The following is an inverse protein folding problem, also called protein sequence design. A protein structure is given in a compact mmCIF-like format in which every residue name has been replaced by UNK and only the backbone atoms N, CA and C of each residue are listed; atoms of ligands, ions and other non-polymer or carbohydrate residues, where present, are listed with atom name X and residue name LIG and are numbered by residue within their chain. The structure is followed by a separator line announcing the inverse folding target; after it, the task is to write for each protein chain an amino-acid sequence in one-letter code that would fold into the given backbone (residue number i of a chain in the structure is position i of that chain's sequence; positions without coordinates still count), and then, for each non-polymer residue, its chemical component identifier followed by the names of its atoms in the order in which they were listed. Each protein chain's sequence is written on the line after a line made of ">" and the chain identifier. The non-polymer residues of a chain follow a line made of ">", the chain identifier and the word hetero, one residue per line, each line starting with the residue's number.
data_IF_062284134930
#
_entry.id   IF_062284134930
#
_cell.length_a   1.000
_cell.length_b   1.000
_cell.length_c   1.000
_cell.angle_alpha   90.00
_cell.angle_beta   90.00
_cell.angle_gamma   90.00
#
_symmetry.space_group_name_H-M   'P 1'
#
loop_
_entity.id
_entity.type
_entity.pdbx_description
1 polymer ?
#
# COMPACT_ATOMS: atom_id res chain seq x y z
N UNK A 1 5.03 -55.52 -3.03
CA UNK A 1 4.07 -56.50 -3.98
C UNK A 1 4.64 -56.37 -5.22
N UNK A 2 4.41 -58.00 -5.37
CA UNK A 2 4.94 -58.73 -6.55
C UNK A 2 3.90 -58.51 -7.43
N UNK A 3 4.26 -57.57 -8.97
CA UNK A 3 3.14 -57.58 -9.69
C UNK A 3 3.66 -58.92 -10.67
N UNK A 4 2.43 -59.49 -10.56
CA UNK A 4 2.51 -60.94 -11.67
C UNK A 4 0.82 -60.72 -12.69
N UNK A 5 1.36 -60.13 -13.95
CA UNK A 5 0.50 -59.92 -14.60
C UNK A 5 1.14 -60.80 -15.64
N UNK A 6 0.38 -62.34 -15.61
CA UNK A 6 0.94 -63.41 -16.79
C UNK A 6 1.31 -64.75 -16.09
N UNK A 7 0.41 -65.47 -16.71
CA UNK A 7 0.81 -67.07 -16.64
C UNK A 7 0.90 -67.93 -15.12
N UNK A 8 0.72 -67.77 -14.20
CA UNK A 8 1.06 -68.01 -12.71
C UNK A 8 -0.48 -68.28 -12.13
N UNK A 9 -1.68 -68.25 -12.59
CA UNK A 9 -2.91 -68.84 -12.00
C UNK A 9 -3.56 -70.30 -12.82
N UNK A 10 -3.26 -71.18 -12.09
CA UNK A 10 -4.07 -72.21 -12.06
C UNK A 10 -5.02 -72.86 -10.71
N UNK A 11 -6.08 -72.90 -11.14
CA UNK A 11 -7.34 -73.14 -10.12
C UNK A 11 -7.08 -72.44 -8.73
N UNK A 12 -6.74 -70.82 -8.67
CA UNK A 12 -7.43 -70.06 -7.77
C UNK A 12 -6.13 -69.86 -6.39
N UNK A 13 -5.57 -70.83 -6.93
CA UNK A 13 -4.10 -70.87 -6.01
C UNK A 13 -2.23 -70.45 -6.93
N UNK A 14 -1.67 -69.53 -5.91
CA UNK A 14 -0.04 -69.75 -6.63
C UNK A 14 0.66 -70.19 -6.66
N UNK A 15 1.16 -70.71 -7.50
CA UNK A 15 2.02 -72.10 -7.32
C UNK A 15 3.66 -71.87 -7.35
N UNK A 16 4.13 -70.79 -7.63
CA UNK A 16 6.22 -70.83 -7.95
C UNK A 16 6.61 -69.97 -7.29
N UNK A 17 6.27 -68.72 -6.59
CA UNK A 17 6.91 -67.86 -5.76
C UNK A 17 7.78 -68.39 -4.88
N UNK A 18 9.15 -68.00 -4.34
CA UNK A 18 9.53 -67.79 -3.13
C UNK A 18 8.77 -67.47 -2.47
N UNK A 19 8.57 -68.48 -1.08
CA UNK A 19 7.51 -68.08 0.15
C UNK A 19 7.37 -66.66 -0.10
N UNK A 20 5.96 -66.49 -0.82
CA UNK A 20 5.80 -65.16 -0.93
C UNK A 20 5.18 -64.39 0.58
N UNK A 21 5.73 -63.59 1.47
CA UNK A 21 5.63 -63.05 2.96
C UNK A 21 4.63 -63.56 3.10
N UNK A 22 3.94 -64.71 4.02
CA UNK A 22 2.41 -64.56 4.81
C UNK A 22 2.20 -63.28 5.17
N UNK A 23 1.71 -62.56 4.54
CA UNK A 23 0.91 -61.55 5.20
C UNK A 23 0.04 -61.89 6.37
N UNK A 24 -0.60 -61.81 7.27
CA UNK A 24 -2.02 -61.99 8.00
C UNK A 24 -3.28 -60.85 6.71
N UNK A 25 -4.79 -62.31 6.85
CA UNK A 25 -5.31 -61.39 5.65
C UNK A 25 -5.98 -60.13 6.50
N UNK A 26 -5.83 -60.15 7.92
CA UNK A 26 -6.22 -58.85 8.69
C UNK A 26 -5.00 -57.54 8.52
N UNK A 27 -3.92 -57.70 8.16
CA UNK A 27 -2.69 -56.89 7.93
C UNK A 27 -3.50 -56.44 5.93
N UNK A 28 -3.22 -57.38 5.35
CA UNK A 28 -3.70 -57.06 3.93
C UNK A 28 -5.33 -56.15 3.76
N UNK A 29 -6.45 -56.30 4.57
CA UNK A 29 -7.36 -55.72 4.84
C UNK A 29 -7.25 -54.39 4.94
N UNK A 30 -6.35 -54.30 6.42
CA UNK A 30 -6.11 -52.93 6.70
C UNK A 30 -5.49 -51.97 5.79
N UNK A 31 -4.59 -52.26 5.48
CA UNK A 31 -3.78 -51.32 4.32
C UNK A 31 -5.27 -51.18 2.90
N UNK A 32 -5.95 -51.71 2.39
CA UNK A 32 -6.70 -51.72 1.72
C UNK A 32 -7.68 -50.46 1.91
N UNK A 33 -8.23 -50.73 3.45
CA UNK A 33 -9.08 -49.82 4.14
C UNK A 33 -8.39 -48.52 3.92
N UNK A 34 -7.23 -48.33 4.34
CA UNK A 34 -6.59 -46.90 4.50
C UNK A 34 -6.12 -46.15 2.81
N UNK A 35 -6.35 -47.16 1.80
CA UNK A 35 -6.21 -46.99 0.47
C UNK A 35 -7.63 -46.32 -0.07
N UNK A 36 -8.29 -46.89 0.52
CA UNK A 36 -9.68 -46.62 0.54
C UNK A 36 -10.15 -45.43 0.83
N UNK A 37 -9.55 -44.96 1.69
CA UNK A 37 -10.22 -43.90 2.34
C UNK A 37 -9.20 -43.07 2.04
N UNK A 38 -7.98 -43.05 1.43
CA UNK A 38 -7.32 -42.06 0.85
C UNK A 38 -8.35 -41.38 -0.23
N UNK A 39 -9.03 -42.69 -1.17
CA UNK A 39 -9.55 -42.18 -2.55
C UNK A 39 -10.91 -42.03 -2.42
N UNK A 40 -11.46 -41.61 -1.07
CA UNK A 40 -13.08 -41.22 -1.25
C UNK A 40 -12.63 -39.63 -0.43
N UNK A 41 -11.56 -39.59 0.56
CA UNK A 41 -11.52 -38.30 0.70
C UNK A 41 -10.74 -37.47 -0.43
N UNK A 42 -10.26 -38.04 -1.16
CA UNK A 42 -9.89 -37.35 -2.68
C UNK A 42 -11.03 -36.66 -3.64
N UNK A 43 -11.91 -37.50 -3.07
CA UNK A 43 -13.52 -37.30 -4.11
C UNK A 43 -13.68 -38.26 -4.99
N UNK A 44 -12.73 -39.08 -5.14
CA UNK A 44 -12.95 -40.41 -6.11
C UNK A 44 -14.36 -41.42 -5.46
N UNK A 45 -14.58 -41.71 -6.29
CA UNK A 45 -15.71 -42.84 -6.01
C UNK A 45 -14.79 -44.34 -6.63
N UNK A 46 -15.22 -45.04 -5.51
CA UNK A 46 -14.41 -46.99 -5.83
C UNK A 46 -14.38 -47.20 -7.32
N UNK A 47 -13.36 -47.72 -7.95
CA UNK A 47 -13.90 -48.50 -8.82
C UNK A 47 -13.78 -49.82 -9.45
N UNK A 48 -14.24 -50.49 -9.59
CA UNK A 48 -14.60 -51.87 -10.21
C UNK A 48 -13.33 -52.22 -10.65
N UNK A 49 -12.98 -53.21 -10.98
CA UNK A 49 -11.93 -53.82 -11.77
C UNK A 49 -11.89 -53.92 -13.44
N UNK A 50 -13.43 -53.89 -13.45
CA UNK A 50 -13.24 -53.69 -15.54
C UNK A 50 -13.76 -51.88 -15.40
N UNK A 51 -13.68 -51.44 -14.92
CA UNK A 51 -13.68 -49.42 -14.59
C UNK A 51 -12.35 -48.91 -14.28
N UNK A 52 -11.87 -49.54 -13.40
CA UNK A 52 -10.45 -48.92 -13.30
C UNK A 52 -9.32 -48.95 -13.75
N UNK A 53 -8.90 -47.80 -13.83
CA UNK A 53 -7.91 -47.04 -15.04
C UNK A 53 -6.33 -47.54 -14.29
N UNK A 54 -6.02 -47.93 -12.67
CA UNK A 54 -4.82 -47.87 -12.09
C UNK A 54 -4.35 -46.40 -11.31
N UNK A 55 -5.09 -45.54 -11.90
CA UNK A 55 -5.08 -44.20 -11.72
C UNK A 55 -5.68 -43.51 -10.42
N UNK A 56 -6.55 -44.10 -9.97
CA UNK A 56 -7.20 -43.69 -8.53
C UNK A 56 -6.63 -43.10 -7.43
N UNK A 57 -5.81 -43.87 -7.21
CA UNK A 57 -4.95 -43.42 -5.85
C UNK A 57 -3.91 -42.22 -6.29
N UNK A 58 -3.37 -42.31 -7.46
CA UNK A 58 -3.26 -41.19 -7.61
C UNK A 58 -3.47 -40.08 -8.04
N UNK A 59 -4.74 -39.81 -9.03
CA UNK A 59 -5.96 -38.58 -9.17
C UNK A 59 -6.49 -38.46 -7.89
N UNK A 60 -6.90 -39.20 -6.41
CA UNK A 60 -7.54 -38.56 -5.25
C UNK A 60 -6.26 -38.47 -4.49
N UNK A 61 -4.85 -38.43 -4.48
CA UNK A 61 -3.63 -37.92 -3.76
C UNK A 61 -3.10 -36.61 -4.53
N UNK A 62 -4.07 -36.71 -5.95
CA UNK A 62 -3.26 -35.22 -6.72
C UNK A 62 -4.50 -34.27 -6.61
N UNK A 63 -6.07 -34.64 -5.90
CA UNK A 63 -7.04 -33.83 -5.76
C UNK A 63 -6.58 -33.39 -3.94
N UNK A 64 -6.05 -34.25 -3.30
CA UNK A 64 -5.99 -33.82 -1.72
C UNK A 64 -4.88 -33.03 -1.87
N UNK A 65 -3.73 -32.92 -2.65
CA UNK A 65 -2.54 -32.20 -2.70
C UNK A 65 -3.02 -31.12 -3.33
N UNK A 66 -3.61 -31.03 -4.41
CA UNK A 66 -3.95 -29.89 -5.74
C UNK A 66 -4.82 -28.96 -4.78
N UNK A 67 -5.69 -29.45 -3.74
CA UNK A 67 -6.26 -28.36 -3.45
C UNK A 67 -5.41 -26.98 -2.58
N UNK A 68 -4.79 -26.38 -3.77
CA UNK A 68 -4.26 -24.84 -3.59
C UNK A 68 -5.25 -24.63 -3.61
N UNK A 69 -6.61 -24.23 -3.68
CA UNK A 69 -7.73 -23.23 -3.35
C UNK A 69 -7.85 -23.72 -1.97
N UNK A 70 -7.98 -24.65 -0.83
CA UNK A 70 -8.00 -24.75 0.36
C UNK A 70 -6.81 -24.45 1.39
N UNK A 71 -5.47 -24.22 0.60
CA UNK A 71 -4.06 -23.98 0.99
C UNK A 71 -3.96 -22.48 1.11
N UNK A 72 -4.41 -22.07 -0.43
CA UNK A 72 -4.56 -20.39 -0.53
C UNK A 72 -5.79 -19.88 0.18
N UNK A 73 -6.83 -20.50 0.48
CA UNK A 73 -7.90 -20.59 1.62
C UNK A 73 -7.38 -20.76 2.67
N UNK A 74 -5.97 -21.04 3.44
CA UNK A 74 -5.53 -20.93 4.13
C UNK A 74 -5.08 -18.83 4.45
N UNK A 75 -6.85 -18.14 4.41
CA UNK A 75 -6.66 -16.72 5.55
C UNK A 75 -5.14 -15.92 5.18
N UNK A 76 -5.28 -15.66 4.33
CA UNK A 76 -4.09 -14.24 4.45
C UNK A 76 -4.36 -13.21 3.23
N UNK A 77 -3.78 -12.26 3.21
CA UNK A 77 -3.47 -11.40 2.15
C UNK A 77 -2.14 -11.76 1.42
N UNK A 78 -3.18 -11.48 -0.21
CA UNK A 78 -2.76 -12.35 -1.00
C UNK A 78 -2.20 -11.01 -2.00
N UNK A 79 -2.76 -10.14 -1.99
CA UNK A 79 -2.28 -9.11 -3.20
C UNK A 79 -2.33 -7.88 -2.77
N UNK A 80 -1.12 -6.63 -3.13
CA UNK A 80 -1.33 -5.21 -2.99
C UNK A 80 -1.17 -4.68 -4.21
N UNK A 81 -2.48 -3.94 -4.13
CA UNK A 81 -2.16 -2.86 -5.36
C UNK A 81 -2.11 -1.53 -5.15
N UNK A 82 -0.97 -0.87 -5.41
CA UNK A 82 -0.94 0.43 -5.44
C UNK A 82 -1.00 1.75 -6.65
N UNK A 83 -2.29 2.34 -5.91
CA UNK A 83 -2.90 3.42 -7.07
C UNK A 83 -2.01 5.02 -7.08
N UNK A 84 -1.26 5.14 -7.88
CA UNK A 84 -0.63 6.21 -7.75
C UNK A 84 -0.79 7.79 -8.77
N UNK A 85 -2.10 7.03 -9.63
CA UNK A 85 -2.15 8.13 -10.97
C UNK A 85 -3.82 7.67 -10.76
N UNK A 86 -4.76 8.64 -11.50
CA UNK A 86 -6.02 8.37 -11.49
C UNK A 86 -7.04 9.44 -11.46
N UNK A 87 -8.41 10.11 -12.28
CA UNK A 87 -9.16 11.07 -12.15
C UNK A 87 -10.24 10.40 -12.27
N UNK A 88 -11.34 10.02 -11.23
CA UNK A 88 -12.82 9.57 -11.02
C UNK A 88 -12.23 7.89 -11.99
N UNK A 89 -10.81 7.53 -12.13
CA UNK A 89 -10.82 5.85 -12.23
C UNK A 89 -11.13 4.88 -11.32
N UNK A 90 -11.30 3.69 -12.35
CA UNK A 90 -11.94 2.77 -11.59
C UNK A 90 -10.96 1.05 -11.29
N UNK A 91 -11.46 0.91 -10.21
CA UNK A 91 -10.84 0.08 -9.31
C UNK A 91 -11.45 -0.87 -9.14
N UNK A 92 -11.15 -2.29 -10.01
CA UNK A 92 -12.04 -3.31 -10.75
C UNK A 92 -11.88 -4.23 -9.52
N UNK A 93 -12.47 -4.71 -8.22
CA UNK A 93 -12.35 -6.10 -7.34
C UNK A 93 -11.82 -7.40 -8.33
N UNK A 94 -10.18 -8.39 -7.58
CA UNK A 94 -10.11 -9.17 -8.33
C UNK A 94 -11.32 -9.99 -8.02
N UNK A 95 -11.32 -11.17 -8.98
CA UNK A 95 -11.92 -12.03 -8.50
C UNK A 95 -12.28 -13.22 -7.72
N UNK A 96 -13.04 -13.61 -6.44
CA UNK A 96 -12.48 -14.25 -5.30
C UNK A 96 -11.97 -13.28 -3.95
N UNK A 97 -11.92 -11.79 -4.49
CA UNK A 97 -11.52 -11.30 -3.33
C UNK A 97 -12.87 -10.95 -2.39
N UNK A 98 -12.69 -11.28 -1.36
CA UNK A 98 -13.58 -11.41 -0.04
C UNK A 98 -13.76 -10.44 1.04
N UNK A 99 -12.51 -9.36 1.57
CA UNK A 99 -12.32 -8.28 1.73
C UNK A 99 -10.90 -7.28 1.52
N UNK A 100 -10.99 -6.37 1.52
CA UNK A 100 -10.53 -4.88 1.73
C UNK A 100 -9.91 -4.38 2.59
N UNK A 101 -8.50 -4.50 2.82
CA UNK A 101 -7.99 -3.22 3.55
C UNK A 101 -7.45 -1.89 2.31
N UNK A 102 -8.30 -0.86 2.54
CA UNK A 102 -8.28 0.29 2.05
C UNK A 102 -7.40 1.36 2.88
N UNK A 103 -6.17 1.73 2.76
CA UNK A 103 -5.48 2.61 2.81
C UNK A 103 -5.39 4.03 2.07
N UNK A 104 -6.19 5.21 2.55
CA UNK A 104 -6.33 6.46 1.22
C UNK A 104 -5.41 7.43 1.97
N UNK A 105 -4.52 8.04 1.07
CA UNK A 105 -3.05 9.41 1.72
C UNK A 105 -3.79 10.19 0.44
N UNK A 106 -3.71 11.49 1.13
CA UNK A 106 -4.07 12.76 0.56
C UNK A 106 -2.73 13.61 -0.16
N UNK A 107 -2.64 14.54 -0.80
CA UNK A 107 -1.40 14.28 -1.40
C UNK A 107 -0.46 16.07 -0.58
N UNK A 108 0.27 15.93 -0.47
CA UNK A 108 1.08 17.22 0.31
C UNK A 108 1.10 18.48 -0.54
N UNK A 109 0.88 19.64 -0.14
CA UNK A 109 1.16 20.44 -0.35
C UNK A 109 2.04 21.24 -1.03
N UNK A 110 2.39 22.84 -1.40
CA UNK A 110 3.76 23.26 -1.91
C UNK A 110 4.18 24.21 -0.96
N UNK A 111 5.59 24.33 -0.92
CA UNK A 111 5.58 25.39 0.03
C UNK A 111 5.77 26.65 -0.69
N UNK A 112 5.80 28.11 0.47
CA UNK A 112 6.19 29.46 -0.58
C UNK A 112 7.76 29.40 -0.95
N UNK A 113 7.58 30.50 -2.48
CA UNK A 113 9.25 30.95 -2.62
C UNK A 113 9.59 31.97 -1.73
N UNK A 114 10.26 32.79 -1.85
CA UNK A 114 11.07 33.59 -1.51
C UNK A 114 11.77 34.76 -2.13
N UNK A 115 11.99 35.92 -1.79
CA UNK A 115 12.53 37.62 -2.39
C UNK A 115 13.33 37.47 -1.41
N UNK A 116 14.60 37.61 -2.65
CA UNK A 116 15.74 37.84 -0.94
C UNK A 116 16.35 39.28 -1.16
N UNK A 117 16.50 40.17 -0.54
CA UNK A 117 16.25 41.21 -0.43
C UNK A 117 18.05 41.49 -0.09
N UNK A 118 19.00 41.24 -0.43
CA UNK A 118 20.38 41.30 -0.62
C UNK A 118 21.00 41.03 1.01
N UNK A 119 21.91 42.02 1.25
CA UNK A 119 22.93 41.87 2.34
C UNK A 119 22.69 42.34 3.69
N UNK A 120 22.83 41.32 4.73
CA UNK A 120 22.35 41.45 6.01
C UNK A 120 20.36 41.38 6.36
N UNK A 121 19.99 40.76 5.44
CA UNK A 121 18.80 40.16 5.44
C UNK A 121 18.63 38.65 5.31
N UNK A 122 17.47 38.18 5.92
CA UNK A 122 17.46 36.72 5.61
C UNK A 122 15.28 36.60 5.22
N UNK A 123 15.22 35.33 4.43
CA UNK A 123 14.36 35.14 3.97
C UNK A 123 14.04 33.91 3.77
N UNK A 124 13.46 33.27 4.51
CA UNK A 124 12.27 31.85 4.77
C UNK A 124 10.83 31.45 4.31
N UNK A 125 10.63 30.87 3.47
CA UNK A 125 9.30 30.22 2.99
C UNK A 125 8.73 29.61 4.42
N UNK A 126 7.01 29.24 4.36
CA UNK A 126 6.64 28.68 5.01
C UNK A 126 6.48 26.84 3.81
N UNK A 127 6.89 26.29 4.57
CA UNK A 127 7.01 24.95 3.65
C UNK A 127 5.54 24.14 3.56
N UNK A 128 5.16 23.24 2.54
CA UNK A 128 3.72 22.43 2.57
C UNK A 128 3.58 21.80 3.49
N UNK A 129 1.94 21.30 3.75
CA UNK A 129 1.36 20.38 4.88
C UNK A 129 1.61 19.14 4.05
N UNK A 130 1.65 18.20 5.04
CA UNK A 130 1.73 17.07 4.90
C UNK A 130 -0.41 16.45 4.51
N UNK A 131 -0.51 15.96 3.62
CA UNK A 131 -1.54 15.11 3.66
C UNK A 131 -2.43 14.55 4.57
N UNK A 132 -3.60 14.30 4.80
CA UNK A 132 -4.87 13.14 5.59
C UNK A 132 -4.31 11.94 5.15
N UNK A 133 -4.97 10.92 5.91
CA UNK A 133 -5.21 9.42 5.95
C UNK A 133 -6.24 9.21 6.73
N UNK A 134 -6.57 8.03 5.57
CA UNK A 134 -7.79 7.06 6.60
C UNK A 134 -7.51 5.20 6.09
N UNK A 135 -8.47 4.85 6.54
CA UNK A 135 -7.91 3.58 6.49
C UNK A 135 -9.02 2.67 6.94
N UNK A 136 -9.87 1.37 5.96
CA UNK A 136 -10.90 0.73 6.21
C UNK A 136 -10.90 -0.79 6.06
N UNK A 137 -11.22 -1.38 6.76
CA UNK A 137 -11.25 -2.68 6.18
C UNK A 137 -13.10 -3.22 5.64
N UNK A 138 -13.14 -3.73 4.53
CA UNK A 138 -14.53 -3.37 3.47
C UNK A 138 -14.56 -5.51 3.77
N UNK A 139 -15.89 -5.96 4.72
CA UNK A 139 -15.93 -7.26 4.78
C UNK A 139 -16.84 -7.52 3.66
N UNK A 140 -16.88 -7.02 2.78
CA UNK A 140 -18.10 -7.24 1.14
C UNK A 140 -17.95 -6.28 0.32
N UNK A 141 -17.00 -6.43 0.09
CA UNK A 141 -16.49 -5.55 -1.36
C UNK A 141 -17.08 -5.34 -2.79
N UNK A 142 -17.39 -4.29 -2.77
CA UNK A 142 -18.28 -4.33 -4.27
C UNK A 142 -17.70 -4.94 -5.53
N UNK A 143 -17.97 -4.84 -6.73
CA UNK A 143 -17.40 -5.51 -7.90
C UNK A 143 -16.12 -4.40 -8.40
N UNK A 144 -16.82 -3.19 -8.09
CA UNK A 144 -15.64 -2.15 -8.43
C UNK A 144 -15.88 -0.68 -7.55
N UNK A 145 -14.60 0.08 -7.26
CA UNK A 145 -14.57 1.05 -6.83
C UNK A 145 -13.76 2.51 -8.01
N UNK A 146 -14.91 3.55 -7.60
CA UNK A 146 -14.04 4.76 -8.24
C UNK A 146 -12.76 5.56 -7.43
N UNK A 147 -11.76 5.86 -7.58
CA UNK A 147 -11.08 6.15 -7.42
C UNK A 147 -10.12 7.93 -7.99
N UNK A 148 -9.95 8.79 -6.86
CA UNK A 148 -8.82 10.03 -7.64
C UNK A 148 -8.31 10.03 -7.16
N UNK A 149 -6.78 10.35 -7.09
CA UNK A 149 -5.35 10.31 -6.82
C UNK A 149 -5.46 12.13 -6.63
N UNK A 150 -4.87 12.15 -5.18
CA UNK A 150 -5.08 13.95 -5.34
C UNK A 150 -3.42 14.04 -5.83
N UNK A 151 -3.31 15.30 -6.76
CA UNK A 151 -2.16 15.98 -7.33
C UNK A 151 -1.19 16.49 -6.43
N UNK A 152 -0.04 16.43 -6.09
CA UNK A 152 0.88 17.03 -5.11
C UNK A 152 0.50 19.08 -5.54
N UNK A 153 0.82 20.06 -4.61
CA UNK A 153 0.61 20.80 -4.34
C UNK A 153 2.07 21.34 -5.27
N UNK A 154 1.91 22.46 -6.14
CA UNK A 154 2.77 22.96 -6.90
C UNK A 154 3.44 24.02 -5.52
N UNK A 155 5.05 24.09 -5.41
CA UNK A 155 5.61 25.18 -5.06
C UNK A 155 5.36 26.68 -5.50
N UNK A 156 5.24 27.56 -5.34
CA UNK A 156 5.39 29.13 -5.12
C UNK A 156 6.68 29.37 -6.00
N UNK A 157 6.34 30.34 -6.90
CA UNK A 157 7.54 30.72 -8.00
C UNK A 157 8.45 31.53 -6.92
N UNK A 158 9.50 31.60 -7.45
CA UNK A 158 10.60 32.82 -7.23
C UNK A 158 10.14 33.94 -6.52
N UNK A 159 9.82 34.92 -5.50
CA UNK A 159 9.58 35.84 -4.88
C UNK A 159 8.63 35.55 -3.66
N UNK A 160 8.01 36.43 -3.08
CA UNK A 160 7.12 36.25 -2.13
C UNK A 160 5.84 35.91 -2.81
N UNK A 161 5.57 34.18 -3.30
CA UNK A 161 4.61 33.89 -3.25
C UNK A 161 4.34 32.34 -2.92
N UNK A 162 2.93 32.62 -2.72
CA UNK A 162 2.49 31.38 -1.84
C UNK A 162 2.52 30.12 -2.74
N UNK A 163 2.93 29.08 -2.41
CA UNK A 163 2.29 27.47 -2.92
C UNK A 163 1.15 27.39 -3.36
N UNK A 164 0.51 26.04 -3.60
CA UNK A 164 -1.10 25.83 -3.62
C UNK A 164 -0.90 24.35 -3.16
N UNK A 165 -2.18 24.38 -2.37
CA UNK A 165 -2.65 22.77 -1.69
C UNK A 165 -2.78 21.85 -2.14
N UNK A 166 -2.33 20.86 -1.96
CA UNK A 166 -2.77 19.52 -2.34
C UNK A 166 -3.58 18.88 -2.54
N UNK A 167 -4.28 18.13 -3.63
CA UNK A 167 -5.37 17.48 -4.36
C UNK A 167 -5.66 16.61 -3.08
N UNK A 168 -7.32 16.55 -2.84
CA UNK A 168 -7.98 15.34 -2.05
C UNK A 168 -7.76 14.12 -3.15
N UNK A 169 -7.17 12.60 -1.78
CA UNK A 169 -7.69 11.56 -2.73
C UNK A 169 -8.68 10.93 -1.87
N UNK A 170 -9.60 10.34 -3.38
CA UNK A 170 -10.92 9.25 -2.64
C UNK A 170 -10.96 7.95 -3.21
N UNK A 171 -11.37 7.29 -2.20
CA UNK A 171 -11.96 5.49 -3.20
C UNK A 171 -13.49 5.72 -2.75
N UNK A 172 -14.16 5.15 -3.64
CA UNK A 172 -15.72 5.04 -3.38
C UNK A 172 -16.71 4.42 -4.33
N UNK A 173 -17.38 3.34 -3.84
CA UNK A 173 -18.11 2.84 -4.25
C UNK A 173 -19.35 1.90 -3.28
N UNK A 174 -20.22 1.26 -4.23
CA UNK A 174 -21.23 0.72 -2.95
C UNK A 174 -21.49 1.75 -2.14
N UNK A 175 -21.69 1.08 -0.69
CA UNK A 175 -21.72 2.01 0.59
C UNK A 175 -20.67 2.80 1.31
N UNK A 176 -19.41 2.31 0.49
CA UNK A 176 -18.04 3.15 0.63
C UNK A 176 -18.03 4.57 0.14
N UNK A 177 -17.18 4.99 1.18
CA UNK A 177 -16.93 6.57 0.26
C UNK A 177 -15.72 6.89 2.00
N UNK A 178 -14.20 6.85 0.87
CA UNK A 178 -13.42 7.02 1.65
C UNK A 178 -12.50 8.58 1.31
N UNK A 179 -11.84 9.62 1.85
CA UNK A 179 -11.07 10.76 1.18
C UNK A 179 -10.46 11.29 2.49
N UNK A 180 -9.14 11.52 1.50
CA UNK A 180 -8.41 12.36 2.82
C UNK A 180 -7.89 13.35 2.23
N UNK A 181 -8.18 14.74 2.40
CA UNK A 181 -7.80 16.08 2.15
C UNK A 181 -5.96 16.17 1.97
N UNK A 182 -5.81 16.50 1.17
CA UNK A 182 -4.39 17.35 0.92
C UNK A 182 -3.92 18.46 1.91
N UNK A 183 -2.88 18.23 2.04
CA UNK A 183 -2.21 19.41 2.73
C UNK A 183 -2.12 20.63 2.45
N UNK A 184 -1.82 21.61 3.38
CA UNK A 184 -2.48 23.24 2.99
C UNK A 184 -0.43 23.77 2.40
N UNK A 185 -1.08 24.61 2.22
CA UNK A 185 0.22 25.39 1.23
C UNK A 185 0.92 26.64 2.40
N UNK A 186 2.37 26.17 2.06
CA UNK A 186 2.96 27.12 2.30
C UNK A 186 2.92 28.73 1.58
N UNK A 187 3.22 29.51 2.59
CA UNK A 187 2.93 31.26 1.92
C UNK A 187 4.81 31.62 2.14
N UNK A 188 4.79 32.69 1.37
CA UNK A 188 5.89 33.05 0.62
C UNK A 188 6.32 33.60 1.35
N UNK A 189 7.62 34.80 1.04
CA UNK A 189 7.95 35.79 1.90
C UNK A 189 9.42 36.56 1.55
N UNK A 190 9.08 38.05 1.65
CA UNK A 190 10.03 38.52 1.61
C UNK A 190 10.85 38.71 2.82
N UNK A 191 12.75 39.09 1.75
CA UNK A 191 13.48 39.09 3.24
C UNK A 191 13.55 40.37 4.19
N UNK A 192 13.83 40.13 5.39
CA UNK A 192 13.87 41.37 6.36
C UNK A 192 14.81 41.44 7.21
N UNK A 193 15.63 43.03 6.86
CA UNK A 193 16.71 43.26 7.89
C UNK A 193 16.85 42.91 9.43
N UNK A 194 18.14 42.82 10.29
CA UNK A 194 18.07 41.88 11.37
C UNK A 194 17.44 42.84 12.27
N UNK A 195 16.83 41.74 13.48
CA UNK A 195 16.24 42.04 14.87
C UNK A 195 14.53 41.53 14.55
N UNK A 196 14.04 41.16 13.16
CA UNK A 196 12.73 40.91 13.39
C UNK A 196 12.63 39.65 13.55
N UNK A 197 11.30 39.20 14.23
CA UNK A 197 10.70 37.98 14.79
C UNK A 197 9.42 37.82 13.46
N UNK A 198 10.21 37.13 12.48
CA UNK A 198 9.38 36.66 11.32
C UNK A 198 8.65 35.14 11.50
N UNK A 199 7.70 35.25 12.24
CA UNK A 199 6.83 33.64 12.50
C UNK A 199 5.83 33.53 11.15
N UNK A 200 6.77 32.38 10.48
CA UNK A 200 5.39 31.87 9.84
C UNK A 200 4.56 31.23 10.06
N UNK A 201 3.04 31.09 9.50
CA UNK A 201 2.43 30.46 9.86
C UNK A 201 2.54 28.86 9.29
N UNK A 202 2.25 28.42 10.02
CA UNK A 202 2.27 26.73 9.51
C UNK A 202 1.43 25.78 8.66
N UNK A 203 1.73 25.43 7.52
CA UNK A 203 0.80 24.95 6.55
C UNK A 203 -0.02 23.81 7.22
N UNK A 204 -1.14 23.72 7.30
CA UNK A 204 -2.14 23.24 7.90
C UNK A 204 -2.61 21.64 7.29
N UNK A 205 -2.20 20.30 8.11
CA UNK A 205 -2.31 18.92 7.35
C UNK A 205 -3.71 19.19 7.15
N UNK A 206 -3.60 18.18 6.10
CA UNK A 206 -5.08 17.30 5.24
C UNK A 206 -5.53 16.50 6.39
N UNK A 207 -6.62 16.44 6.10
CA UNK A 207 -7.76 15.18 6.91
C UNK A 207 -8.44 13.97 5.95
N UNK A 208 -8.27 12.78 6.81
CA UNK A 208 -8.72 11.20 6.28
C UNK A 208 -10.57 11.62 6.95
N UNK A 209 -11.04 11.15 6.14
CA UNK A 209 -12.61 10.53 6.32
C UNK A 209 -12.91 9.38 6.06
N UNK A 210 -14.05 9.05 6.61
CA UNK A 210 -15.15 7.36 6.05
C UNK A 210 -14.32 6.57 6.12
N UNK A 211 -13.16 6.27 6.86
CA UNK A 211 -12.30 5.04 6.83
C UNK A 211 -12.58 4.54 8.40
N UNK A 212 -12.63 3.54 9.23
CA UNK A 212 -12.79 3.09 10.27
C UNK A 212 -11.94 3.35 11.04
N UNK A 213 -10.50 4.24 10.77
CA UNK A 213 -9.16 4.74 11.23
C UNK A 213 -9.31 6.47 10.18
N UNK A 214 -9.11 7.09 10.80
CA UNK A 214 -8.97 8.77 10.43
C UNK A 214 -7.58 9.27 10.78
N UNK A 215 -6.97 10.10 10.37
CA UNK A 215 -5.75 10.78 11.05
C UNK A 215 -5.79 11.82 9.75
N UNK A 216 -4.86 12.72 10.46
CA UNK A 216 -4.28 13.75 10.38
C UNK A 216 -3.08 13.57 9.53
N UNK A 217 -2.71 14.74 8.26
CA UNK A 217 -1.45 14.44 7.92
C UNK A 217 -0.49 15.32 9.63
N UNK A 218 1.10 15.77 9.10
CA UNK A 218 1.78 16.34 10.04
C UNK A 218 1.59 18.07 9.32
N UNK A 219 1.23 19.42 10.01
CA UNK A 219 1.29 20.44 9.95
C UNK A 219 3.15 20.56 9.35
N UNK A 220 3.24 21.77 8.43
CA UNK A 220 4.83 22.26 8.77
C UNK A 220 4.96 22.76 9.82
N UNK A 221 6.20 22.59 9.62
CA UNK A 221 6.91 23.80 11.15
C UNK A 221 6.78 24.88 10.60
N UNK A 222 6.43 25.73 11.57
CA UNK A 222 6.61 27.46 11.21
C UNK A 222 8.11 27.91 11.16
N UNK A 223 8.33 28.78 10.62
CA UNK A 223 9.78 29.64 11.00
C UNK A 223 9.99 30.41 12.08
N UNK A 224 11.04 30.47 12.70
CA UNK A 224 11.31 32.00 13.51
C UNK A 224 12.87 32.60 13.14
N UNK A 225 12.88 33.48 12.36
CA UNK A 225 14.09 33.97 12.37
C UNK A 225 14.36 35.34 13.73
N UNK A 226 15.58 35.41 13.79
CA UNK A 226 16.32 36.10 15.15
C UNK A 226 17.39 36.68 15.17
N UNK A 227 17.41 38.18 14.69
CA UNK A 227 18.96 38.74 14.26
C UNK A 227 19.47 38.11 13.00
N UNK A 228 18.35 38.20 12.02
CA UNK A 228 19.07 37.33 10.73
C UNK A 228 19.63 36.25 11.30
N UNK A 229 19.32 35.15 12.26
CA UNK A 229 19.39 34.36 11.82
C UNK A 229 18.48 33.25 12.08
N UNK A 230 18.11 32.07 11.50
CA UNK A 230 16.72 30.82 11.44
C UNK A 230 17.04 30.03 13.19
N UNK A 231 15.89 30.73 14.25
CA UNK A 231 15.79 29.56 15.32
C UNK A 231 14.91 28.70 14.93
N UNK A 232 14.46 28.36 14.00
CA UNK A 232 13.35 27.26 13.73
C UNK A 232 13.41 27.05 11.80
N UNK A 233 13.42 25.75 11.76
CA UNK A 233 13.91 25.09 10.65
C UNK A 233 12.22 24.84 10.22
N UNK A 234 12.07 25.47 8.99
CA UNK A 234 10.71 24.85 8.47
C UNK A 234 10.84 23.92 7.62
N UNK A 235 10.55 22.92 8.82
CA UNK A 235 10.38 21.46 8.03
C UNK A 235 8.59 21.09 7.15
N UNK A 236 8.36 20.54 5.90
CA UNK A 236 7.15 20.17 5.39
C UNK A 236 7.17 19.08 6.23
N UNK A 237 5.41 19.21 6.30
CA UNK A 237 4.67 18.17 6.74
C UNK A 237 4.96 16.66 5.98
N UNK A 238 4.15 16.14 6.74
CA UNK A 238 4.37 14.72 6.12
C UNK A 238 2.70 13.87 6.36
N UNK A 239 3.05 12.95 5.87
CA UNK A 239 1.55 12.11 6.44
C UNK A 239 2.71 10.83 7.38
N UNK A 240 1.63 10.76 8.71
CA UNK A 240 2.51 9.76 9.28
C UNK A 240 2.65 8.34 9.10
N UNK A 241 1.83 8.02 8.08
CA UNK A 241 1.44 6.56 7.18
C UNK A 241 3.31 6.19 6.91
N UNK A 242 3.35 7.10 5.69
CA UNK A 242 4.60 6.99 4.94
C UNK A 242 5.30 8.83 4.78
N UNK A 243 6.48 8.75 4.44
CA UNK A 243 7.45 9.99 4.55
C UNK A 243 8.21 10.71 5.40
N UNK A 244 8.57 11.35 5.53
CA UNK A 244 9.79 12.23 6.96
C UNK A 244 9.62 13.90 7.19
N UNK A 245 9.16 13.93 5.88
CA UNK A 245 9.37 15.57 5.76
C UNK A 245 10.80 16.07 4.87
N UNK A 246 10.54 17.31 4.61
CA UNK A 246 11.94 17.70 3.41
C UNK A 246 12.00 18.95 4.58
N UNK A 247 13.27 18.89 4.56
CA UNK A 247 14.72 20.09 5.15
C UNK A 247 14.73 20.67 4.04
N UNK A 248 14.82 22.63 4.57
CA UNK A 248 15.17 23.52 3.33
C UNK A 248 16.41 23.35 2.97
N UNK A 249 16.92 24.04 1.84
CA UNK A 249 18.58 23.84 1.34
C UNK A 249 18.63 25.54 1.48
N UNK A 250 19.62 25.94 1.96
CA UNK A 250 20.26 27.25 2.30
C UNK A 250 20.76 27.85 0.70
N UNK A 251 20.32 28.59 0.53
CA UNK A 251 20.56 29.95 -0.53
C UNK A 251 20.10 28.63 -2.14
N UNK A 252 18.86 28.10 -2.09
CA UNK A 252 18.41 27.09 -3.06
C UNK A 252 17.02 27.12 -2.72
N UNK A 253 16.54 26.42 -4.02
CA UNK A 253 15.05 26.45 -4.03
C UNK A 253 14.90 25.25 -3.01
N UNK A 254 13.16 25.82 -2.49
CA UNK A 254 12.78 24.19 -1.44
C UNK A 254 12.92 22.72 -2.43
N UNK A 255 13.29 22.14 -1.40
CA UNK A 255 13.24 20.63 -2.11
C UNK A 255 11.76 20.09 -2.37
N UNK A 256 11.73 19.56 -3.63
CA UNK A 256 10.35 19.20 -4.02
C UNK A 256 10.13 17.61 -2.67
N UNK A 257 9.28 17.11 -2.42
CA UNK A 257 8.57 15.86 -1.65
C UNK A 257 9.17 15.11 -2.53
N UNK A 258 9.72 13.58 -1.55
CA UNK A 258 9.56 12.27 -2.71
C UNK A 258 8.32 11.29 -2.13
N UNK A 259 7.80 11.41 -0.89
CA UNK A 259 6.96 10.14 -0.32
C UNK A 259 5.20 11.07 -0.30
N UNK A 260 4.72 9.76 -0.82
CA UNK A 260 3.28 10.48 -0.70
C UNK A 260 2.96 10.90 -0.07
N UNK A 261 2.30 12.14 -0.07
CA UNK A 261 1.48 12.63 1.03
C UNK A 261 2.32 13.97 1.67
N UNK A 262 3.67 13.63 1.18
CA UNK A 262 4.83 14.40 1.71
C UNK A 262 4.64 15.99 1.10
N UNK A 263 4.55 17.05 2.11
CA UNK A 263 5.02 18.55 1.31
C UNK A 263 5.64 18.99 1.31
N UNK A 264 6.03 19.97 0.07
CA UNK A 264 7.27 20.55 -0.57
C UNK A 264 8.62 20.96 0.60
N UNK A 265 9.27 20.89 0.34
CA UNK A 265 10.40 21.83 1.61
C UNK A 265 10.95 23.58 1.01
N UNK A 266 10.89 24.07 2.48
CA UNK A 266 11.08 25.61 2.03
C UNK A 266 11.87 26.02 1.27
N UNK A 267 11.94 27.21 0.97
CA UNK A 267 13.39 28.28 -0.19
C UNK A 267 13.97 28.68 1.43
N UNK A 268 15.02 29.35 1.17
CA UNK A 268 16.07 29.88 2.34
C UNK A 268 16.79 30.79 1.77
N UNK A 269 16.85 31.90 2.15
CA UNK A 269 18.23 32.66 1.59
C UNK A 269 18.51 33.46 2.52
N UNK A 270 20.06 34.22 2.79
CA UNK A 270 20.59 34.72 4.17
C UNK A 270 21.55 35.68 3.03
N UNK A 271 21.43 36.93 3.45
CA UNK A 271 22.71 37.50 3.11
C UNK A 271 23.35 37.67 1.24
N UNK A 272 21.61 37.29 0.88
CA UNK A 272 21.28 37.37 -0.56
C UNK A 272 20.27 37.90 -1.40
N UNK A 273 20.37 38.84 -2.54
CA UNK A 273 19.41 39.32 -3.28
C UNK A 273 18.52 38.46 -4.61
N UNK A 274 19.00 37.13 -4.44
CA UNK A 274 18.15 36.05 -5.30
C UNK A 274 16.95 35.58 -4.47
N UNK A 275 15.86 35.24 -5.24
CA UNK A 275 14.63 35.00 -5.28
C UNK A 275 14.78 32.86 -5.59
N UNK A 276 14.20 32.57 -4.95
CA UNK A 276 14.20 31.08 -4.64
C UNK A 276 12.63 30.66 -4.66
N UNK A 277 12.52 29.85 -5.11
CA UNK A 277 10.94 28.84 -5.59
C UNK A 277 10.86 28.08 -4.43
N UNK A 278 10.06 27.64 -4.02
CA UNK A 278 9.17 26.51 -2.82
C UNK A 278 9.38 25.25 -3.22
N UNK A 279 9.89 24.55 -2.86
CA UNK A 279 9.26 22.95 -3.11
C UNK A 279 8.28 22.58 -3.37
N UNK A 280 7.78 21.55 -5.00
CA UNK A 280 6.66 21.00 -4.72
C UNK A 280 6.40 20.16 -3.90
N UNK A 281 4.74 19.69 -3.05
CA UNK A 281 4.66 18.70 -2.74
C UNK A 281 4.23 17.52 -3.64
N UNK A 282 4.07 16.38 -2.47
CA UNK A 282 4.14 15.17 -3.59
C UNK A 282 2.63 14.38 -3.85
N UNK A 283 2.12 13.92 -4.43
CA UNK A 283 0.95 13.17 -5.11
C UNK A 283 0.38 12.16 -3.76
N UNK A 284 -0.63 11.94 -3.83
CA UNK A 284 -1.29 11.23 -2.94
C UNK A 284 -1.09 9.55 -3.09
N UNK A 285 -1.81 8.41 -2.58
CA UNK A 285 -1.61 7.25 -3.11
C UNK A 285 -2.84 6.36 -2.90
N UNK A 286 -3.15 5.60 -2.96
CA UNK A 286 -3.80 4.64 -2.32
C UNK A 286 -3.75 2.97 -2.42
N UNK A 287 -3.41 2.89 -1.49
CA UNK A 287 -2.94 1.26 -1.32
C UNK A 287 -4.16 0.23 -0.61
N UNK A 288 -4.30 -0.89 -1.40
CA UNK A 288 -5.60 -1.89 -1.56
C UNK A 288 -4.80 -3.50 -1.18
N UNK A 289 -5.03 -3.54 0.10
CA UNK A 289 -4.67 -4.93 0.37
C UNK A 289 -5.99 -6.04 0.20
N UNK A 290 -5.81 -7.16 -0.44
CA UNK A 290 -6.85 -7.82 -1.00
C UNK A 290 -6.78 -9.02 0.14
N UNK A 291 -7.84 -9.58 0.22
CA UNK A 291 -7.55 -11.07 1.00
C UNK A 291 -8.85 -11.92 0.26
N UNK A 292 -8.37 -12.75 0.24
CA UNK A 292 -9.72 -14.21 0.18
C UNK A 292 -9.40 -15.07 1.28
N UNK A 293 -10.48 -15.50 1.27
CA UNK A 293 -11.31 -16.89 1.51
C UNK A 293 -10.54 -18.25 1.15
#
# INVERSE_FOLDING_TARGET
>A
MHRTEGENNSGGMFIDGPPGTRVEEDWLNSVQEEIIKVIEEGGETLKVATTDTRDQLYTAISNLIDDEAAIRASSGLRTISVLTSGVAATYSVPSGCTRLMVTVIGAGGGAGGIDGQGASTSAASAAGGGGGWCRKLITSPASSYTYTIGAGGAGGASGDNAGSAGGSTSFAGGSISLSATGGGLGLGHTGFAGNQVGNGTAASPGAGSGGDINGRGLPSHGRSIVGGYIAGIPVSGCCPVIGGGKLPKLDDNGENATAYGEGGGAAFSRDASDNYSGGNGFQGVIIVEEYYN
#
